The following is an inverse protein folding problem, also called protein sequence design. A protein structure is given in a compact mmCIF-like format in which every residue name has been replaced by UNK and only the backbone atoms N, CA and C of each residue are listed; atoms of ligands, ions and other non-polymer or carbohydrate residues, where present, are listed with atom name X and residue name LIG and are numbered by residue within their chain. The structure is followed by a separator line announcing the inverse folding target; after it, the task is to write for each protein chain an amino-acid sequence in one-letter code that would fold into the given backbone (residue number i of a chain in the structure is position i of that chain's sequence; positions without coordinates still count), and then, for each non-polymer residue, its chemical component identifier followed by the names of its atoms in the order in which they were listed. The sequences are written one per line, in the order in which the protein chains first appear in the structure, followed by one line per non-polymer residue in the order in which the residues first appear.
data_IF_114058414243
#
_entry.id   IF_114058414243
#
_cell.length_a   1.000
_cell.length_b   1.000
_cell.length_c   1.000
_cell.angle_alpha   90.00
_cell.angle_beta   90.00
_cell.angle_gamma   90.00
#
_symmetry.space_group_name_H-M   'P 1'
#
loop_
_entity.id
_entity.type
_entity.pdbx_description
1 polymer ?
#
# COMPACT_ATOMS: atom_id res chain seq x y z
N UNK A 1 2.48 23.70 10.91
CA UNK A 1 2.95 22.56 10.37
C UNK A 1 1.60 21.29 10.70
N UNK A 2 1.20 20.60 9.23
CA UNK A 2 -0.43 19.78 9.70
C UNK A 2 -0.14 18.57 10.54
N UNK A 3 -0.33 18.10 11.54
CA UNK A 3 -0.09 16.84 12.56
C UNK A 3 -0.48 15.64 11.50
N UNK A 4 0.41 14.57 10.83
CA UNK A 4 0.45 13.62 10.70
C UNK A 4 0.34 12.48 11.21
N UNK A 5 -0.42 11.30 11.61
CA UNK A 5 -0.59 9.99 12.10
C UNK A 5 -0.48 9.46 11.51
N UNK A 6 0.70 8.29 11.86
CA UNK A 6 1.32 6.89 10.87
C UNK A 6 0.82 6.05 12.32
N UNK A 7 0.50 4.95 11.57
CA UNK A 7 -0.10 3.87 12.73
C UNK A 7 0.21 2.83 11.51
N UNK A 8 1.37 2.02 12.07
CA UNK A 8 1.57 0.17 11.42
C UNK A 8 1.68 -0.58 12.44
N UNK A 9 1.62 -2.08 11.85
CA UNK A 9 1.10 -3.04 12.36
C UNK A 9 1.61 -4.28 11.72
N UNK A 10 1.97 -5.59 12.55
CA UNK A 10 2.74 -6.77 11.69
C UNK A 10 1.42 -7.12 11.13
N UNK A 11 0.95 -7.27 10.17
CA UNK A 11 0.12 -8.35 9.29
C UNK A 11 0.29 -9.90 10.15
N UNK A 12 -0.23 -10.33 10.56
CA UNK A 12 -0.56 -11.53 11.05
C UNK A 12 -1.28 -12.59 9.87
N UNK A 13 -1.74 -12.25 9.10
CA UNK A 13 -1.84 -12.82 8.27
C UNK A 13 -0.95 -13.23 6.78
N UNK A 14 0.36 -12.14 7.09
CA UNK A 14 1.15 -12.36 5.67
C UNK A 14 1.37 -13.69 5.57
N UNK A 15 2.17 -14.09 4.13
CA UNK A 15 1.90 -15.21 3.23
C UNK A 15 0.71 -16.25 3.74
N UNK A 16 -0.30 -16.27 4.34
CA UNK A 16 -1.54 -17.03 3.87
C UNK A 16 -2.09 -16.50 2.86
N UNK A 17 -2.79 -17.73 2.73
CA UNK A 17 -4.05 -18.04 1.28
C UNK A 17 -5.23 -17.41 1.80
N UNK A 18 -5.81 -16.79 0.37
CA UNK A 18 -7.17 -15.96 0.80
C UNK A 18 -7.81 -17.02 -0.25
N UNK A 19 -7.61 -17.78 -0.93
CA UNK A 19 -8.44 -17.93 -2.11
C UNK A 19 -7.21 -19.06 -3.46
N UNK A 20 -7.74 -19.45 -4.04
CA UNK A 20 -6.47 -20.68 -5.50
C UNK A 20 -5.64 -19.45 -5.78
N UNK A 21 -4.27 -20.00 -4.89
CA UNK A 21 -3.07 -19.07 -5.22
C UNK A 21 -3.55 -17.67 -4.95
N UNK A 22 -3.96 -16.86 -4.27
CA UNK A 22 -4.35 -16.06 -4.06
C UNK A 22 -3.69 -15.09 -2.50
N UNK A 23 -2.18 -14.78 -2.36
CA UNK A 23 -1.46 -15.32 -1.40
C UNK A 23 -1.15 -13.71 -1.06
N UNK A 24 -1.80 -13.20 1.07
CA UNK A 24 -1.44 -12.32 1.44
C UNK A 24 0.19 -11.64 1.29
N UNK A 25 0.03 -10.39 0.99
CA UNK A 25 1.88 -9.97 0.51
C UNK A 25 2.24 -9.00 1.44
N UNK A 26 1.19 -8.27 1.62
CA UNK A 26 1.84 -7.19 2.90
C UNK A 26 2.32 -7.54 4.16
N UNK A 27 3.46 -7.28 4.41
CA UNK A 27 4.08 -7.55 5.81
C UNK A 27 3.34 -6.92 7.22
N UNK A 28 3.34 -5.44 6.63
CA UNK A 28 2.62 -4.71 7.48
C UNK A 28 1.58 -3.85 6.92
N UNK A 29 0.54 -3.67 7.90
CA UNK A 29 -0.44 -2.67 7.22
C UNK A 29 -0.52 -1.39 8.27
N UNK A 30 -1.35 -0.64 8.01
CA UNK A 30 -1.05 0.87 8.27
C UNK A 30 -2.26 1.88 7.90
N UNK A 31 -2.31 2.56 8.61
CA UNK A 31 -2.96 4.33 8.33
C UNK A 31 -2.07 5.09 8.58
N UNK A 32 -2.61 6.53 7.45
CA UNK A 32 -2.26 7.75 7.75
C UNK A 32 -3.45 8.40 7.63
N UNK A 33 -3.12 9.32 8.90
CA UNK A 33 -4.23 10.03 9.31
C UNK A 33 -3.73 11.68 9.08
N UNK A 34 -4.31 12.29 8.61
CA UNK A 34 -4.35 14.17 8.65
C UNK A 34 -5.99 14.20 9.91
N UNK A 35 -5.76 15.12 10.47
CA UNK A 35 -6.56 15.83 11.40
C UNK A 35 -7.45 17.13 10.49
N UNK A 36 -6.72 17.89 10.32
CA UNK A 36 -7.35 19.24 9.06
C UNK A 36 -7.07 19.12 8.08
N UNK A 37 -7.69 19.47 6.73
CA UNK A 37 -8.99 18.51 7.00
C UNK A 37 -8.92 16.95 7.06
N UNK A 38 -9.69 16.65 7.47
CA UNK A 38 -9.66 15.20 8.20
C UNK A 38 -9.70 14.22 6.81
N UNK A 39 -8.61 13.11 7.03
CA UNK A 39 -8.26 12.60 5.79
C UNK A 39 -7.69 11.08 6.65
N UNK A 40 -8.25 10.11 6.06
CA UNK A 40 -7.74 8.74 6.13
C UNK A 40 -6.95 7.70 5.51
N UNK A 41 -5.76 7.30 4.94
CA UNK A 41 -5.42 6.87 4.34
C UNK A 41 -4.75 5.37 4.82
N UNK A 42 -5.26 4.07 4.22
CA UNK A 42 -4.63 2.83 4.34
C UNK A 42 -3.58 2.46 3.51
N UNK A 43 -2.45 2.02 3.86
CA UNK A 43 -1.39 1.51 3.75
C UNK A 43 -1.11 -0.08 4.05
N UNK A 44 -0.41 -0.83 2.90
CA UNK A 44 -0.39 -2.13 3.19
C UNK A 44 1.51 -2.38 2.30
N UNK A 45 2.27 -2.01 3.15
CA UNK A 45 3.45 -2.66 2.67
C UNK A 45 3.76 -4.03 2.93
N UNK A 46 4.65 -3.77 1.26
CA UNK A 46 4.87 -4.95 0.52
C UNK A 46 6.75 -5.22 -0.29
N UNK A 47 7.15 -5.98 -0.47
CA UNK A 47 8.24 -6.37 -1.27
C UNK A 47 8.38 -5.24 -2.30
N UNK A 48 9.27 -4.47 -2.78
CA UNK A 48 9.20 -3.75 -4.27
C UNK A 48 8.70 -4.69 -5.09
N UNK A 49 9.17 -5.41 -5.71
CA UNK A 49 8.82 -6.57 -6.98
C UNK A 49 7.10 -7.00 -6.25
N UNK A 50 6.75 -7.53 -4.94
CA UNK A 50 5.39 -7.52 -4.66
C UNK A 50 4.59 -6.34 -5.72
N UNK A 51 4.64 -5.25 -4.75
CA UNK A 51 3.95 -4.08 -5.02
C UNK A 51 3.73 -3.90 -6.55
N UNK A 52 5.10 -4.10 -7.33
CA UNK A 52 5.14 -3.42 -8.86
C UNK A 52 4.01 -4.75 -9.44
N UNK A 53 4.33 -5.72 -9.10
CA UNK A 53 3.21 -6.63 -9.82
C UNK A 53 2.08 -7.03 -9.46
N UNK A 54 1.71 -6.47 -8.21
CA UNK A 54 0.39 -6.72 -7.90
C UNK A 54 -0.29 -5.46 -7.64
N UNK A 55 -0.72 -4.56 -8.42
CA UNK A 55 -1.23 -3.51 -8.34
C UNK A 55 -2.81 -3.82 -8.45
N UNK A 56 -3.33 -3.18 -7.58
CA UNK A 56 -4.62 -3.78 -6.98
C UNK A 56 -5.88 -2.72 -7.23
N UNK A 57 -5.44 -1.92 -8.43
CA UNK A 57 -6.51 -0.82 -8.67
C UNK A 57 -5.96 -0.23 -10.29
N UNK A 58 -7.09 -0.01 -11.65
CA UNK A 58 -6.47 0.62 -12.48
C UNK A 58 -5.34 1.52 -12.65
N UNK A 59 -6.02 2.54 -11.99
CA UNK A 59 -4.63 3.89 -11.44
C UNK A 59 -3.30 3.36 -11.08
N UNK A 60 -3.17 2.56 -10.01
CA UNK A 60 -2.29 1.89 -9.48
C UNK A 60 -1.54 1.44 -10.68
N UNK A 61 -2.02 0.67 -11.50
CA UNK A 61 -1.76 -0.07 -12.84
C UNK A 61 -0.92 0.93 -13.59
N UNK A 62 -1.58 1.76 -14.23
CA UNK A 62 -1.15 3.20 -14.99
C UNK A 62 0.07 3.66 -14.62
N UNK A 63 0.59 4.06 -13.01
CA UNK A 63 1.15 4.38 -12.63
C UNK A 63 2.47 3.70 -12.19
N UNK A 64 2.19 1.82 -12.35
CA UNK A 64 3.72 0.65 -12.24
C UNK A 64 3.82 0.76 -13.74
N UNK A 65 3.03 1.03 -14.95
CA UNK A 65 3.66 1.29 -15.98
C UNK A 65 4.37 2.33 -16.78
N UNK A 66 4.21 3.70 -16.06
CA UNK A 66 5.39 4.81 -16.27
C UNK A 66 6.84 4.20 -15.58
N UNK A 67 6.77 2.79 -15.15
CA UNK A 67 8.22 2.42 -14.89
C UNK A 67 8.46 1.60 -15.67
N UNK A 68 10.07 2.21 -15.91
CA UNK A 68 10.80 1.48 -17.26
C UNK A 68 11.63 0.25 -17.06
N UNK A 69 11.36 -0.12 -15.90
CA UNK A 69 11.50 -1.61 -15.23
C UNK A 69 11.13 -1.88 -13.84
N UNK A 70 11.36 -3.10 -14.38
CA UNK A 70 10.80 -3.89 -12.55
C UNK A 70 11.53 -3.35 -11.61
N UNK A 71 11.20 -2.88 -10.27
CA UNK A 71 12.32 -2.34 -9.53
C UNK A 71 12.55 -3.67 -8.62
N UNK A 72 13.88 -3.42 -8.21
CA UNK A 72 14.05 -4.63 -7.42
C UNK A 72 14.23 -4.48 -5.77
N UNK A 73 13.84 -5.93 -5.36
CA UNK A 73 13.89 -5.71 -3.93
C UNK A 73 15.24 -5.38 -3.11
N UNK A 74 15.31 -4.36 -2.27
CA UNK A 74 16.03 -3.33 -1.33
C UNK A 74 15.91 -4.25 0.01
N UNK A 75 16.74 -4.68 0.81
CA UNK A 75 16.53 -5.44 2.12
C UNK A 75 16.32 -3.78 3.31
N UNK A 76 14.94 -4.54 3.82
CA UNK A 76 14.04 -3.13 4.76
C UNK A 76 13.66 -2.23 3.94
N UNK A 77 13.34 -2.08 2.52
CA UNK A 77 12.77 -0.88 1.84
C UNK A 77 11.05 -1.74 1.41
N UNK A 78 10.18 -0.87 2.07
CA UNK A 78 8.99 -1.99 1.86
C UNK A 78 8.15 -0.49 1.21
N UNK A 79 6.80 -1.17 0.07
CA UNK A 79 6.43 -0.36 -1.23
C UNK A 79 4.95 -0.47 -0.56
N UNK A 80 4.03 0.73 -1.04
CA UNK A 80 2.72 0.41 -0.55
C UNK A 80 2.10 1.46 -1.62
N UNK A 81 0.74 1.10 -2.06
CA UNK A 81 -0.31 1.76 -2.93
C UNK A 81 -0.95 2.33 -1.81
N UNK A 82 -1.76 3.92 -2.04
CA UNK A 82 -2.11 4.36 -1.34
C UNK A 82 -3.67 4.29 -1.48
N UNK A 83 -4.36 4.81 -0.82
CA UNK A 83 -6.28 4.24 -0.51
C UNK A 83 -6.63 5.37 -0.01
N UNK A 84 -7.33 6.39 -0.24
CA UNK A 84 -8.18 6.68 1.05
C UNK A 84 -9.15 6.10 1.19
N UNK A 85 -9.34 5.94 2.41
CA UNK A 85 -10.77 5.49 3.19
C UNK A 85 -11.78 6.58 3.73
N UNK A 86 -13.12 6.47 3.22
CA UNK A 86 -14.17 6.93 3.98
C UNK A 86 -15.46 6.64 3.81
N UNK A 87 -16.35 6.82 5.23
CA UNK A 87 -17.18 6.16 5.52
C UNK A 87 -17.07 4.74 5.04
N UNK A 88 -16.64 4.09 5.56
CA UNK A 88 -16.32 2.72 4.69
C UNK A 88 -15.55 1.93 3.42
N UNK A 89 -15.63 3.21 2.55
CA UNK A 89 -15.34 2.95 1.34
C UNK A 89 -13.64 3.13 0.98
N UNK A 90 -12.90 2.19 0.12
CA UNK A 90 -11.76 1.75 0.12
C UNK A 90 -11.33 2.59 -1.53
N UNK A 91 -10.92 3.92 -1.78
CA UNK A 91 -11.10 4.35 -2.97
C UNK A 91 -8.97 4.62 -3.25
N UNK A 92 -8.97 3.86 -4.74
CA UNK A 92 -7.80 3.85 -4.95
C UNK A 92 -7.17 5.29 -5.13
N UNK A 93 -6.23 5.57 -4.64
CA UNK A 93 -5.98 7.50 -5.23
C UNK A 93 -4.53 6.99 -5.74
N UNK A 94 -3.98 8.94 -6.10
CA UNK A 94 -2.59 8.37 -7.04
C UNK A 94 -1.25 8.57 -6.05
N UNK A 95 -0.42 8.06 -6.55
CA UNK A 95 1.00 7.75 -5.99
C UNK A 95 1.54 6.48 -5.35
N UNK A 96 2.10 6.38 -4.81
CA UNK A 96 2.57 5.46 -3.69
C UNK A 96 3.66 5.61 -2.36
N UNK A 97 4.13 4.84 -1.62
CA UNK A 97 4.81 5.38 -0.40
C UNK A 97 6.38 4.54 0.05
N UNK A 98 7.13 4.74 0.56
CA UNK A 98 8.29 3.72 0.59
C UNK A 98 8.55 3.86 2.08
N UNK A 99 9.16 2.77 2.67
CA UNK A 99 9.09 2.87 4.52
C UNK A 99 10.73 2.11 4.05
#
# INVERSE_FOLDING_TARGET
MKEITARLWENKLYGTTYGKGQYRKAIYNGTLELNDPYAKYLVDFEEIADWFHFTKAPLHHSIAKRLDSIPQNEAGIFMTWLYRYEQGIKTAIGGYGAW
#
